data_IF_351029238102
#
_entry.id   IF_351029238102
#
_cell.length_a   1.000
_cell.length_b   1.000
_cell.length_c   1.000
_cell.angle_alpha   90.00
_cell.angle_beta   90.00
_cell.angle_gamma   90.00
#
_symmetry.space_group_name_H-M   'P 1'
#
loop_
_entity.id
_entity.type
_entity.pdbx_description
1 polymer ?
#
# COMPACT_ATOMS: atom_id res chain seq x y z
N UNK A 1 -19.68 29.20 27.63
CA UNK A 1 -20.11 30.26 26.28
C UNK A 1 -21.28 30.06 26.23
N UNK A 2 -22.28 30.18 26.63
CA UNK A 2 -24.08 30.45 27.01
C UNK A 2 -23.62 31.51 28.01
N UNK A 3 -23.41 31.06 29.26
CA UNK A 3 -22.89 31.69 30.24
C UNK A 3 -22.36 33.26 30.36
N UNK A 4 -21.18 32.95 29.13
CA UNK A 4 -20.49 34.41 29.14
C UNK A 4 -21.30 35.09 28.41
N UNK A 5 -22.03 34.85 27.58
CA UNK A 5 -22.77 35.89 26.29
C UNK A 5 -23.97 36.17 27.07
N UNK A 6 -24.36 35.59 28.22
CA UNK A 6 -25.78 36.05 29.19
C UNK A 6 -25.19 36.97 30.25
N UNK A 7 -23.99 36.61 30.64
CA UNK A 7 -23.02 37.42 31.82
C UNK A 7 -22.76 39.10 30.74
N UNK A 8 -22.46 39.26 29.34
CA UNK A 8 -22.48 40.53 28.83
C UNK A 8 -23.86 40.99 29.07
N UNK A 9 -24.66 40.26 28.22
CA UNK A 9 -26.16 41.26 27.95
C UNK A 9 -26.29 41.64 29.59
N UNK A 10 -26.13 40.82 30.99
CA UNK A 10 -26.75 41.27 32.05
C UNK A 10 -26.14 42.71 31.99
N UNK A 11 -24.57 42.17 32.07
CA UNK A 11 -23.46 44.07 32.53
C UNK A 11 -24.20 45.01 30.85
N UNK A 12 -24.66 44.66 29.94
CA UNK A 12 -25.28 45.62 29.34
C UNK A 12 -26.58 46.58 29.99
N UNK A 13 -27.65 45.60 30.48
CA UNK A 13 -28.43 46.22 31.02
C UNK A 13 -28.07 47.03 32.18
N UNK A 14 -27.11 46.87 33.23
CA UNK A 14 -27.06 47.56 34.05
C UNK A 14 -26.28 48.85 33.88
N UNK A 15 -25.28 48.63 32.66
CA UNK A 15 -24.71 49.56 32.43
C UNK A 15 -25.83 50.91 32.18
N UNK A 16 -26.71 50.51 31.08
CA UNK A 16 -28.14 51.10 30.71
C UNK A 16 -28.96 51.98 31.88
N UNK A 17 -28.73 51.07 33.00
CA UNK A 17 -29.49 51.74 34.11
C UNK A 17 -28.86 52.71 34.72
N UNK A 18 -27.02 52.54 34.99
CA UNK A 18 -26.43 53.33 35.48
C UNK A 18 -26.81 54.84 34.72
N UNK A 19 -26.41 54.83 33.34
CA UNK A 19 -26.79 56.03 32.12
C UNK A 19 -28.24 56.83 33.06
N UNK A 20 -29.18 56.04 33.15
CA UNK A 20 -30.29 56.45 33.58
C UNK A 20 -30.33 57.14 35.08
N UNK A 21 -29.48 56.61 36.02
CA UNK A 21 -29.28 57.16 36.82
C UNK A 21 -28.47 58.75 36.98
N UNK A 22 -27.15 58.84 36.09
CA UNK A 22 -26.63 59.33 35.81
C UNK A 22 -27.32 61.13 35.61
N UNK A 23 -28.26 60.28 34.56
CA UNK A 23 -29.34 61.37 34.06
C UNK A 23 -30.26 62.25 35.07
N UNK A 24 -30.89 61.01 35.90
CA UNK A 24 -31.54 61.69 37.16
C UNK A 24 -30.87 62.55 37.57
N UNK A 25 -29.94 62.41 38.26
CA UNK A 25 -28.25 63.17 39.23
C UNK A 25 -28.28 64.20 38.49
N UNK A 26 -28.00 64.09 36.75
CA UNK A 26 -27.75 65.80 36.39
C UNK A 26 -28.96 66.65 36.39
N UNK A 27 -30.21 66.45 36.45
CA UNK A 27 -31.57 66.20 36.49
C UNK A 27 -31.84 67.60 37.95
N UNK A 28 -31.73 66.69 38.69
CA UNK A 28 -31.45 67.19 40.59
C UNK A 28 -30.19 68.34 40.70
N UNK A 29 -29.23 68.30 39.82
CA UNK A 29 -28.13 69.31 40.06
C UNK A 29 -28.93 70.48 39.20
N UNK A 30 -29.14 70.52 38.07
CA UNK A 30 -29.68 71.38 37.61
C UNK A 30 -30.44 72.42 38.41
N UNK A 31 -31.51 71.72 38.81
CA UNK A 31 -32.29 72.01 39.82
C UNK A 31 -32.05 72.55 40.83
N UNK A 32 -30.92 72.35 41.78
CA UNK A 32 -30.53 73.02 42.54
C UNK A 32 -29.52 74.11 42.23
N UNK A 33 -29.14 74.35 40.97
CA UNK A 33 -28.31 75.42 40.42
C UNK A 33 -29.88 76.22 40.29
N UNK A 34 -30.65 76.40 39.74
CA UNK A 34 -32.09 77.12 39.71
C UNK A 34 -32.59 77.65 41.15
N UNK A 35 -32.26 76.54 42.00
CA UNK A 35 -32.81 77.25 43.72
C UNK A 35 -31.83 78.66 43.94
N UNK A 36 -30.72 78.14 43.86
CA UNK A 36 -28.98 78.74 44.06
C UNK A 36 -29.13 79.90 43.32
N UNK A 37 -29.14 79.83 42.11
CA UNK A 37 -29.32 81.26 41.21
C UNK A 37 -30.90 82.51 41.89
N UNK A 38 -31.79 81.65 42.22
CA UNK A 38 -33.16 82.60 42.74
C UNK A 38 -32.56 82.55 44.23
N UNK A 39 -32.39 82.19 44.72
CA UNK A 39 -31.63 82.51 46.38
C UNK A 39 -30.26 83.48 46.56
N UNK A 40 -29.84 83.15 45.32
CA UNK A 40 -28.66 84.66 45.38
C UNK A 40 -29.38 85.90 45.12
N UNK A 41 -30.30 85.52 44.08
CA UNK A 41 -30.99 86.86 43.61
C UNK A 41 -31.93 87.61 44.81
N UNK A 42 -32.81 86.57 45.87
CA UNK A 42 -33.48 86.99 46.47
C UNK A 42 -32.70 87.77 47.71
N UNK A 43 -31.33 87.18 48.18
CA UNK A 43 -30.53 87.89 49.14
C UNK A 43 -29.71 89.10 48.38
N UNK A 44 -29.58 89.31 47.42
CA UNK A 44 -29.39 90.08 46.90
C UNK A 44 -30.29 91.65 47.01
N UNK A 45 -31.49 91.44 46.91
CA UNK A 45 -32.11 92.42 46.96
C UNK A 45 -32.51 92.55 48.43
N UNK A 46 -32.59 91.84 49.40
CA UNK A 46 -32.46 91.63 50.74
C UNK A 46 -31.21 92.65 51.73
N UNK A 47 -30.15 92.75 50.80
CA UNK A 47 -29.18 93.13 50.55
C UNK A 47 -29.48 94.72 50.31
N UNK A 48 -30.06 95.36 49.43
CA UNK A 48 -30.34 96.31 48.72
C UNK A 48 -31.25 97.26 49.94
N UNK A 49 -32.59 95.87 49.99
CA UNK A 49 -33.81 96.59 51.19
C UNK A 49 -32.84 96.81 52.93
N UNK A 50 -31.99 96.30 53.27
CA UNK A 50 -31.20 96.17 54.92
C UNK A 50 -30.21 97.94 54.16
N UNK A 51 -29.73 97.60 53.23
CA UNK A 51 -29.09 99.17 53.07
C UNK A 51 -29.53 100.40 52.97
N UNK A 52 -31.23 100.17 52.32
CA UNK A 52 -31.74 101.15 52.67
C UNK A 52 -32.70 101.60 53.99
N UNK A 53 -32.62 100.33 54.92
CA UNK A 53 -33.05 100.89 55.93
C UNK A 53 -32.15 101.44 57.03
N UNK A 54 -30.94 101.60 56.20
CA UNK A 54 -29.83 102.15 57.32
C UNK A 54 -28.88 101.85 58.31
N UNK A 55 -29.06 102.45 59.38
CA UNK A 55 -28.61 101.48 60.86
C UNK A 55 -29.55 100.34 61.18
N UNK A 56 -30.90 100.87 61.02
CA UNK A 56 -32.13 99.68 61.69
C UNK A 56 -31.84 98.58 60.66
N UNK A 57 -31.37 98.36 59.51
CA UNK A 57 -31.07 97.20 58.56
C UNK A 57 -30.09 96.44 58.67
N UNK A 58 -28.92 96.89 60.00
CA UNK A 58 -27.39 96.29 59.98
C UNK A 58 -27.83 94.79 60.12
N UNK A 59 -28.41 94.61 60.97
CA UNK A 59 -28.61 93.49 61.57
C UNK A 59 -29.21 92.20 60.17
N UNK A 60 -30.07 92.89 59.41
CA UNK A 60 -30.80 92.52 57.90
C UNK A 60 -29.85 91.90 57.04
N UNK A 61 -28.76 93.09 57.17
CA UNK A 61 -27.58 93.37 56.27
C UNK A 61 -26.43 91.94 56.46
N UNK A 62 -26.03 92.02 57.10
CA UNK A 62 -25.54 90.32 57.73
C UNK A 62 -25.98 89.48 57.11
N UNK A 63 -27.49 88.77 57.65
CA UNK A 63 -27.88 87.99 57.09
C UNK A 63 -28.22 87.56 55.88
N UNK A 64 -28.09 88.77 54.92
CA UNK A 64 -28.42 88.54 53.48
C UNK A 64 -27.23 88.30 52.81
N UNK A 65 -25.92 88.84 53.37
CA UNK A 65 -24.77 88.61 52.84
C UNK A 65 -24.48 87.33 53.50
N UNK A 66 -24.16 86.76 54.83
CA UNK A 66 -24.46 85.04 54.77
C UNK A 66 -25.36 84.22 53.61
N UNK A 67 -26.46 83.98 53.45
CA UNK A 67 -27.37 84.33 52.10
C UNK A 67 -26.46 83.95 50.60
N UNK A 68 -26.50 84.90 50.68
CA UNK A 68 -25.80 85.11 49.75
C UNK A 68 -24.60 84.13 49.41
N UNK A 69 -23.72 84.02 50.33
CA UNK A 69 -22.37 83.61 50.51
C UNK A 69 -22.68 81.70 49.99
N UNK A 70 -23.63 81.69 51.32
CA UNK A 70 -23.87 80.02 51.12
C UNK A 70 -24.57 80.16 49.52
N UNK A 71 -25.36 80.73 48.58
CA UNK A 71 -25.83 80.54 47.34
C UNK A 71 -24.73 80.03 46.96
N UNK A 72 -23.62 81.03 46.49
CA UNK A 72 -22.65 80.92 46.04
C UNK A 72 -21.65 79.66 46.20
N UNK A 73 -21.80 79.10 47.10
CA UNK A 73 -20.95 78.09 47.15
C UNK A 73 -21.59 76.76 47.04
N UNK A 74 -23.26 76.55 47.02
CA UNK A 74 -24.07 75.72 46.47
C UNK A 74 -23.78 75.66 45.04
N UNK A 75 -24.16 77.14 44.53
CA UNK A 75 -23.64 77.00 42.88
C UNK A 75 -22.75 76.29 42.69
N UNK A 76 -21.34 76.57 43.00
CA UNK A 76 -19.94 76.02 42.80
C UNK A 76 -19.90 74.34 43.49
N UNK A 77 -20.71 73.83 44.40
CA UNK A 77 -20.92 72.45 44.31
C UNK A 77 -21.67 71.97 43.57
N UNK A 78 -22.54 72.57 43.33
CA UNK A 78 -23.57 71.99 42.04
C UNK A 78 -22.46 71.75 40.52
N UNK A 79 -21.80 72.59 40.31
CA UNK A 79 -21.05 72.87 38.96
C UNK A 79 -20.20 71.60 39.22
N UNK A 80 -19.08 71.16 40.16
CA UNK A 80 -18.59 70.37 40.50
C UNK A 80 -19.17 69.10 40.58
N UNK A 81 -20.54 68.55 40.70
CA UNK A 81 -21.26 67.49 40.49
C UNK A 81 -21.56 67.40 39.05
N UNK A 82 -21.31 68.18 38.32
CA UNK A 82 -22.04 68.21 36.60
C UNK A 82 -20.67 67.48 36.18
N UNK A 83 -19.46 68.16 36.48
CA UNK A 83 -18.16 68.08 36.15
C UNK A 83 -18.01 66.30 36.29
N UNK A 84 -18.33 65.80 37.73
CA UNK A 84 -18.47 64.54 37.88
C UNK A 84 -18.97 63.66 37.29
N UNK A 85 -20.38 64.29 36.90
CA UNK A 85 -21.69 63.48 36.36
C UNK A 85 -20.84 63.12 35.03
N UNK A 86 -20.39 64.00 34.70
CA UNK A 86 -19.82 63.90 33.09
C UNK A 86 -18.62 63.07 32.71
N UNK A 87 -17.66 63.33 33.55
CA UNK A 87 -16.49 62.13 33.88
C UNK A 87 -17.23 60.90 34.09
N UNK A 88 -17.84 60.77 34.74
CA UNK A 88 -18.97 59.14 34.78
C UNK A 88 -19.42 58.73 33.58
N UNK A 89 -19.94 59.58 33.12
CA UNK A 89 -20.71 59.52 31.65
C UNK A 89 -19.99 58.53 30.62
N UNK A 90 -18.81 59.58 30.46
CA UNK A 90 -17.94 59.30 29.79
C UNK A 90 -17.05 57.67 30.09
N UNK A 91 -16.64 57.52 31.40
CA UNK A 91 -16.07 56.12 31.31
C UNK A 91 -17.13 55.30 31.55
N UNK A 92 -18.46 55.40 31.21
CA UNK A 92 -19.62 54.73 30.89
C UNK A 92 -19.82 54.02 29.61
N UNK A 93 -19.49 55.13 28.60
CA UNK A 93 -19.25 54.82 27.20
C UNK A 93 -17.79 54.09 27.24
N UNK A 94 -16.67 54.29 27.73
CA UNK A 94 -15.81 53.87 27.90
C UNK A 94 -16.11 52.35 27.87
N UNK A 95 -16.76 52.22 28.87
CA UNK A 95 -16.89 50.40 29.12
C UNK A 95 -17.95 49.80 28.24
N UNK A 96 -19.03 51.02 27.86
CA UNK A 96 -19.97 49.89 26.62
C UNK A 96 -19.28 49.97 25.43
N UNK A 97 -18.42 50.43 25.21
CA UNK A 97 -17.68 50.00 23.93
C UNK A 97 -16.49 49.24 24.25
N UNK A 98 -15.91 48.92 25.57
CA UNK A 98 -15.59 47.77 25.83
C UNK A 98 -16.30 46.44 25.65
N UNK A 99 -17.12 46.23 26.14
CA UNK A 99 -18.44 45.51 26.21
C UNK A 99 -18.72 44.84 25.35
N UNK A 100 -19.14 46.02 24.59
CA UNK A 100 -19.60 45.30 22.53
C UNK A 100 -18.27 44.69 21.51
N UNK A 101 -17.25 45.17 22.08
CA UNK A 101 -16.05 44.65 21.36
C UNK A 101 -15.75 42.71 22.32
N UNK A 102 -15.74 43.33 23.52
CA UNK A 102 -15.93 41.75 24.57
C UNK A 102 -16.92 40.75 23.58
N UNK A 103 -17.86 40.97 23.90
CA UNK A 103 -18.80 40.43 22.89
C UNK A 103 -18.57 39.75 21.96
N UNK A 104 -18.37 40.16 20.87
CA UNK A 104 -18.17 40.00 19.55
C UNK A 104 -16.68 39.15 19.91
N UNK A 105 -16.00 39.47 20.43
CA UNK A 105 -14.52 38.32 20.54
C UNK A 105 -15.35 37.09 21.10
N UNK A 106 -16.26 36.85 22.14
CA UNK A 106 -17.34 35.93 22.69
C UNK A 106 -17.50 35.11 21.65
N UNK A 107 -18.39 35.82 20.25
CA UNK A 107 -19.22 35.04 19.49
C UNK A 107 -17.89 34.41 18.56
N UNK A 108 -16.79 35.34 18.27
CA UNK A 108 -15.67 34.49 17.31
C UNK A 108 -15.42 33.39 17.79
N UNK A 109 -15.16 33.35 18.91
CA UNK A 109 -14.73 32.13 20.17
C UNK A 109 -15.49 30.69 19.49
N UNK A 110 -17.01 31.01 20.03
CA UNK A 110 -18.01 30.20 19.54
C UNK A 110 -18.19 29.59 18.48
N UNK A 111 -17.95 30.45 17.25
CA UNK A 111 -17.87 30.09 16.11
C UNK A 111 -16.85 28.75 15.44
N UNK A 112 -15.24 29.47 16.30
CA UNK A 112 -14.23 28.17 16.01
C UNK A 112 -14.76 27.38 17.18
N UNK A 113 -14.98 27.10 18.04
CA UNK A 113 -15.51 25.81 18.57
C UNK A 113 -16.00 25.17 18.31
N UNK A 114 -17.35 25.81 17.52
CA UNK A 114 -18.10 24.69 16.86
C UNK A 114 -17.72 24.44 15.44
N UNK A 115 -16.89 25.36 15.05
CA UNK A 115 -16.06 24.24 13.88
C UNK A 115 -14.98 23.49 14.20
N UNK A 116 -14.59 23.78 15.37
CA UNK A 116 -13.95 22.77 16.00
C UNK A 116 -14.27 20.95 16.31
N UNK A 117 -15.56 21.37 16.75
CA UNK A 117 -16.43 20.23 17.17
C UNK A 117 -17.22 19.56 15.83
N UNK A 118 -17.53 20.15 14.71
CA UNK A 118 -17.24 19.93 13.62
C UNK A 118 -15.92 18.59 12.85
N UNK A 119 -15.35 18.97 13.13
CA UNK A 119 -13.82 18.68 12.59
C UNK A 119 -13.55 17.70 13.47
N UNK A 120 -13.59 17.37 14.89
CA UNK A 120 -13.71 16.27 15.22
C UNK A 120 -14.80 14.16 14.89
N UNK A 121 -15.81 15.78 15.26
CA UNK A 121 -16.95 14.37 14.48
C UNK A 121 -16.38 14.01 13.42
N UNK A 122 -16.05 14.93 12.02
CA UNK A 122 -15.58 14.19 11.20
C UNK A 122 -14.02 13.00 11.05
N UNK A 123 -13.10 13.54 12.01
CA UNK A 123 -11.90 12.81 12.49
C UNK A 123 -12.89 11.28 12.88
N UNK A 124 -13.59 11.48 13.98
CA UNK A 124 -14.62 10.22 14.88
C UNK A 124 -14.87 8.92 13.34
N UNK A 125 -15.35 9.90 12.79
CA UNK A 125 -16.07 9.31 11.49
C UNK A 125 -14.78 8.47 10.55
N UNK A 126 -13.38 9.09 10.43
CA UNK A 126 -12.87 8.70 9.37
C UNK A 126 -12.24 7.33 10.29
N UNK A 127 -12.13 7.88 11.53
CA UNK A 127 -11.51 6.47 12.24
C UNK A 127 -12.14 5.47 11.89
N UNK A 128 -13.65 5.44 12.29
CA UNK A 128 -14.54 4.42 12.03
C UNK A 128 -14.09 3.61 10.69
N UNK A 129 -13.94 4.83 9.81
CA UNK A 129 -13.87 4.01 8.47
C UNK A 129 -12.53 3.25 8.02
N UNK A 130 -11.42 3.49 9.00
CA UNK A 130 -10.06 3.22 9.26
C UNK A 130 -10.25 1.48 9.96
N UNK A 131 -10.80 1.64 10.55
CA UNK A 131 -11.06 0.13 11.52
C UNK A 131 -11.73 -1.02 10.58
N UNK A 132 -12.50 -0.31 10.22
CA UNK A 132 -13.25 -1.26 9.20
C UNK A 132 -12.15 -1.51 7.93
N UNK A 133 -11.68 -0.88 7.39
CA UNK A 133 -10.47 -1.08 6.43
C UNK A 133 -10.01 -2.16 7.09
N UNK A 134 -9.32 -2.27 8.18
CA UNK A 134 -8.17 -2.80 8.89
C UNK A 134 -9.06 -4.62 9.33
N UNK A 135 -10.17 -4.07 9.71
CA UNK A 135 -10.94 -5.54 9.93
C UNK A 135 -11.14 -6.15 8.38
N UNK A 136 -11.49 -5.60 7.36
CA UNK A 136 -11.14 -6.54 5.99
C UNK A 136 -9.96 -6.74 5.37
N UNK A 137 -9.12 -6.29 5.70
CA UNK A 137 -7.94 -6.34 5.56
C UNK A 137 -7.40 -7.95 6.38
N UNK A 138 -7.33 -7.59 7.84
CA UNK A 138 -7.60 -9.04 8.51
C UNK A 138 -8.19 -10.55 7.92
N UNK A 139 -9.33 -10.09 7.32
CA UNK A 139 -10.05 -10.90 6.53
C UNK A 139 -9.68 -11.61 5.50
N UNK A 140 -8.95 -10.71 4.70
CA UNK A 140 -8.18 -11.13 3.33
C UNK A 140 -7.28 -12.08 4.22
N UNK A 141 -6.43 -11.71 4.57
CA UNK A 141 -5.29 -12.21 5.46
C UNK A 141 -5.57 -13.41 5.63
N UNK A 142 -6.41 -13.64 6.25
CA UNK A 142 -6.96 -15.40 6.76
C UNK A 142 -7.15 -15.91 5.54
N UNK A 143 -8.19 -15.60 4.75
CA UNK A 143 -8.48 -15.99 3.37
C UNK A 143 -6.92 -16.51 2.30
N UNK A 144 -6.36 -15.58 2.00
CA UNK A 144 -4.72 -15.75 1.82
C UNK A 144 -4.07 -16.89 2.50
N UNK A 145 -3.57 -16.88 3.57
CA UNK A 145 -2.68 -17.84 4.43
C UNK A 145 -3.92 -19.05 3.88
N UNK A 146 -5.11 -19.40 3.84
CA UNK A 146 -5.73 -20.67 3.38
C UNK A 146 -5.74 -21.21 2.22
N UNK A 147 -5.50 -19.91 1.61
CA UNK A 147 -4.80 -20.34 -0.09
C UNK A 147 -3.54 -20.98 -0.62
N UNK A 148 -2.59 -20.28 0.36
CA UNK A 148 -1.23 -20.46 0.26
C UNK A 148 -0.56 -21.90 1.22
N UNK A 149 -1.80 -22.19 2.19
CA UNK A 149 -1.42 -23.47 2.90
C UNK A 149 -2.29 -24.95 1.73
N UNK A 150 -3.01 -24.65 0.67
CA UNK A 150 -3.59 -25.32 0.08
C UNK A 150 -2.69 -25.46 -1.39
N UNK A 151 -2.22 -24.62 -1.58
CA UNK A 151 -0.83 -24.53 -3.05
C UNK A 151 0.37 -25.30 -1.82
N UNK A 152 0.77 -24.93 -0.89
CA UNK A 152 2.01 -25.66 -0.20
C UNK A 152 1.31 -27.37 -0.05
N UNK A 153 0.22 -28.00 -0.27
CA UNK A 153 -0.16 -29.03 -0.26
C UNK A 153 0.09 -29.86 -1.74
N UNK A 154 -0.55 -28.81 -2.18
CA UNK A 154 -0.78 -28.90 -4.12
C UNK A 154 0.53 -29.03 -4.27
N UNK A 155 2.14 -28.17 -4.27
CA UNK A 155 3.46 -28.45 -4.93
C UNK A 155 3.99 -29.72 -3.80
N UNK A 156 3.80 -30.52 -2.57
CA UNK A 156 3.98 -31.27 -2.20
C UNK A 156 3.59 -32.39 -2.72
N UNK A 157 2.36 -32.59 -3.36
CA UNK A 157 2.47 -33.83 -3.84
C UNK A 157 2.34 -33.85 -5.36
N UNK A 158 2.76 -32.28 -5.89
CA UNK A 158 3.43 -32.66 -7.49
C UNK A 158 5.14 -33.17 -7.43
N UNK A 159 5.68 -32.85 -6.15
CA UNK A 159 6.76 -33.28 -6.03
C UNK A 159 7.22 -34.72 -5.58
N UNK A 160 5.83 -35.19 -5.31
CA UNK A 160 5.82 -36.57 -4.65
C UNK A 160 5.67 -37.55 -6.53
N UNK A 161 4.90 -36.76 -6.91
CA UNK A 161 4.27 -37.41 -8.38
C UNK A 161 5.55 -37.60 -9.25
N UNK A 162 6.36 -36.43 -9.23
CA UNK A 162 7.51 -36.12 -10.00
C UNK A 162 8.24 -37.36 -9.83
N UNK A 163 8.82 -37.63 -8.29
CA UNK A 163 9.57 -38.47 -8.23
C UNK A 163 9.45 -39.66 -8.17
N UNK A 164 7.92 -40.05 -7.69
CA UNK A 164 7.44 -41.34 -8.82
C UNK A 164 7.62 -41.63 -10.06
N UNK A 165 7.33 -40.83 -11.00
CA UNK A 165 7.32 -40.29 -11.91
C UNK A 165 9.04 -41.38 -12.82
N UNK A 166 9.86 -40.26 -12.04
CA UNK A 166 11.28 -41.03 -12.32
C UNK A 166 11.51 -42.57 -11.72
N UNK A 167 11.18 -42.62 -10.88
CA UNK A 167 10.67 -44.21 -10.48
C UNK A 167 10.47 -45.01 -11.49
N UNK A 168 9.43 -44.84 -11.92
CA UNK A 168 8.48 -45.43 -13.13
C UNK A 168 8.91 -45.25 -14.39
N UNK A 169 9.52 -44.39 -14.71
CA UNK A 169 10.46 -44.36 -15.64
C UNK A 169 11.82 -45.59 -15.74
N UNK A 170 12.78 -45.09 -14.64
CA UNK A 170 13.47 -45.90 -14.81
C UNK A 170 13.26 -47.77 -14.58
N UNK A 171 12.12 -48.05 -13.84
CA UNK A 171 11.34 -49.36 -14.22
C UNK A 171 11.38 -50.06 -15.44
N UNK A 172 10.53 -48.99 -16.15
CA UNK A 172 10.67 -49.60 -17.35
C UNK A 172 11.87 -49.83 -18.35
N UNK A 173 12.56 -49.16 -18.11
CA UNK A 173 13.85 -48.91 -18.51
C UNK A 173 14.67 -50.05 -18.43
N UNK A 174 14.47 -50.76 -17.04
CA UNK A 174 15.00 -51.79 -16.78
C UNK A 174 13.91 -52.92 -17.57
N UNK A 175 13.11 -52.68 -17.42
CA UNK A 175 11.97 -53.88 -18.05
C UNK A 175 12.18 -53.92 -19.72
N UNK A 176 12.79 -52.99 -20.42
CA UNK A 176 13.06 -52.76 -21.73
C UNK A 176 14.42 -53.77 -21.82
N UNK A 177 15.69 -52.72 -21.06
CA UNK A 177 16.63 -53.70 -21.03
C UNK A 177 16.63 -55.12 -21.06
N UNK A 178 15.85 -55.46 -20.11
CA UNK A 178 15.44 -57.60 -19.72
C UNK A 178 15.06 -57.94 -20.88
N UNK A 179 13.82 -57.69 -21.39
CA UNK A 179 13.35 -57.83 -23.10
C UNK A 179 14.14 -58.12 -24.22
N UNK A 180 14.69 -56.92 -24.26
CA UNK A 180 15.77 -56.46 -25.33
C UNK A 180 17.21 -57.95 -25.04
N UNK A 181 17.47 -58.20 -23.93
CA UNK A 181 18.54 -58.93 -23.63
C UNK A 181 17.65 -60.59 -23.99
N UNK A 182 16.70 -60.58 -23.69
CA UNK A 182 16.19 -61.98 -23.69
C UNK A 182 16.11 -62.20 -25.46
N UNK A 183 15.50 -60.88 -26.16
CA UNK A 183 15.34 -61.15 -27.48
C UNK A 183 17.06 -61.32 -28.35
N UNK A 184 17.68 -60.69 -27.91
CA UNK A 184 19.27 -60.91 -28.48
C UNK A 184 19.59 -62.53 -27.95
N UNK A 185 19.28 -62.86 -26.89
CA UNK A 185 19.87 -64.22 -26.17
C UNK A 185 18.49 -65.71 -27.66
N UNK A 186 17.48 -65.07 -28.07
CA UNK A 186 16.78 -65.55 -28.87
C UNK A 186 17.52 -65.68 -30.66
N UNK A 187 17.58 -64.30 -30.46
CA UNK A 187 18.46 -64.33 -32.44
C UNK A 187 19.75 -64.87 -32.16
N UNK A 188 20.94 -64.76 -31.06
CA UNK A 188 22.12 -65.63 -30.76
C UNK A 188 21.48 -67.24 -31.25
N UNK A 189 20.51 -68.28 -30.38
CA UNK A 189 20.50 -69.11 -30.58
C UNK A 189 19.79 -69.17 -32.33
N UNK A 190 19.30 -68.63 -32.76
CA UNK A 190 19.09 -69.06 -34.58
C UNK A 190 20.05 -69.29 -35.34
N UNK A 191 21.68 -68.90 -34.73
CA UNK A 191 22.92 -69.10 -35.22
C UNK A 191 23.11 -70.57 -35.76
N UNK A 192 22.63 -70.96 -34.24
CA UNK A 192 23.05 -72.32 -33.98
C UNK A 192 21.98 -73.11 -35.14
N UNK A 193 20.46 -72.72 -34.93
CA UNK A 193 19.92 -73.67 -35.87
C UNK A 193 19.43 -73.00 -37.36
N UNK A 194 20.79 -72.38 -38.12
CA UNK A 194 21.00 -72.55 -39.15
C UNK A 194 19.99 -71.66 -39.65
N UNK A 195 19.60 -70.33 -38.81
CA UNK A 195 18.30 -69.94 -39.74
C UNK A 195 18.65 -69.00 -40.82
N UNK A 196 17.78 -69.04 -41.97
CA UNK A 196 18.15 -67.84 -42.70
C UNK A 196 17.74 -66.52 -42.84
N UNK A 197 18.91 -65.58 -43.15
CA UNK A 197 18.78 -64.28 -42.77
C UNK A 197 19.32 -64.01 -41.29
N UNK A 198 20.05 -64.64 -40.48
CA UNK A 198 20.15 -64.72 -39.09
C UNK A 198 21.49 -63.05 -39.24
N UNK A 199 21.97 -63.00 -39.89
CA UNK A 199 23.02 -61.69 -39.70
C UNK A 199 22.34 -60.35 -40.30
N UNK A 200 21.19 -60.13 -41.39
CA UNK A 200 20.29 -59.33 -41.27
C UNK A 200 19.64 -59.12 -39.54
N UNK A 201 19.07 -60.37 -39.48
CA UNK A 201 18.28 -60.10 -37.78
C UNK A 201 19.81 -59.47 -36.62
N UNK A 202 21.15 -60.14 -36.86
CA UNK A 202 22.03 -59.72 -35.19
C UNK A 202 22.08 -58.58 -35.89
N UNK A 203 22.43 -58.07 -36.88
CA UNK A 203 22.60 -56.46 -37.23
C UNK A 203 21.59 -55.61 -36.76
N UNK A 204 20.47 -55.80 -36.70
CA UNK A 204 19.29 -55.04 -36.21
C UNK A 204 19.12 -55.48 -34.73
N UNK A 205 19.25 -56.12 -34.35
CA UNK A 205 19.08 -56.17 -32.54
C UNK A 205 20.53 -55.62 -32.25
N UNK A 206 21.65 -55.54 -32.47
CA UNK A 206 22.95 -54.67 -32.17
C UNK A 206 22.40 -53.18 -32.36
N UNK A 207 22.28 -52.94 -33.05
CA UNK A 207 21.79 -51.45 -33.70
C UNK A 207 20.61 -50.68 -33.24
N UNK A 208 19.65 -51.70 -32.69
CA UNK A 208 18.55 -51.37 -31.89
C UNK A 208 18.81 -51.23 -29.92
N UNK A 209 19.88 -52.33 -29.77
CA UNK A 209 20.78 -51.69 -28.70
C UNK A 209 21.84 -51.00 -28.51
N UNK A 210 22.08 -50.23 -29.54
CA UNK A 210 23.21 -49.28 -29.51
C UNK A 210 22.31 -47.80 -29.15
N UNK A 211 21.16 -48.15 -29.88
CA UNK A 211 20.37 -47.09 -30.51
C UNK A 211 19.85 -46.80 -28.92
N UNK A 212 19.13 -47.40 -28.53
CA UNK A 212 18.22 -47.08 -27.07
C UNK A 212 19.52 -46.85 -26.15
N UNK A 213 20.37 -47.14 -26.45
CA UNK A 213 21.30 -46.70 -25.19
C UNK A 213 21.75 -45.29 -25.33
N UNK A 214 21.58 -44.66 -26.61
CA UNK A 214 21.48 -43.49 -26.53
C UNK A 214 20.95 -42.50 -26.53
N UNK A 215 19.15 -42.97 -26.55
CA UNK A 215 18.46 -42.54 -25.87
C UNK A 215 18.19 -42.30 -24.56
N UNK A 216 18.52 -43.43 -23.81
CA UNK A 216 18.68 -43.49 -22.31
C UNK A 216 19.67 -42.52 -21.52
N UNK A 217 20.50 -42.34 -22.40
CA UNK A 217 21.51 -40.66 -22.14
C UNK A 217 20.51 -39.71 -22.17
N UNK A 218 20.47 -39.32 -23.70
CA UNK A 218 19.54 -38.55 -23.64
C UNK A 218 18.77 -37.97 -22.53
N UNK A 219 17.90 -38.82 -21.63
CA UNK A 219 17.10 -38.90 -20.80
C UNK A 219 17.47 -38.71 -19.50
N UNK A 220 18.83 -38.85 -19.33
CA UNK A 220 19.51 -38.80 -17.79
C UNK A 220 19.35 -40.16 -17.64
N UNK A 221 18.56 -41.19 -17.78
CA UNK A 221 18.71 -42.45 -17.27
C UNK A 221 19.82 -43.13 -16.79
N UNK A 222 21.11 -43.48 -18.26
CA UNK A 222 22.01 -43.98 -18.36
C UNK A 222 23.49 -42.38 -18.31
N UNK A 223 24.08 -42.52 -17.18
CA UNK A 223 25.65 -41.47 -17.02
C UNK A 223 26.13 -41.64 -18.52
N UNK A 224 26.60 -40.56 -19.02
CA UNK A 224 27.15 -39.96 -20.80
C UNK A 224 28.64 -40.01 -20.06
N UNK A 225 29.54 -41.27 -20.01
CA UNK A 225 30.99 -41.08 -20.37
C UNK A 225 31.37 -40.37 -21.63
N UNK A 226 31.48 -38.98 -21.97
CA UNK A 226 31.71 -38.82 -23.41
C UNK A 226 33.59 -39.37 -23.92
N UNK A 227 34.83 -40.27 -23.03
CA UNK A 227 35.61 -40.75 -23.38
C UNK A 227 35.16 -41.91 -23.73
N UNK A 228 34.45 -43.31 -23.02
CA UNK A 228 33.92 -44.26 -23.66
C UNK A 228 33.43 -44.40 -24.59
N UNK A 229 32.36 -43.59 -24.75
CA UNK A 229 31.39 -43.18 -25.66
C UNK A 229 32.12 -42.98 -27.32
N UNK A 230 33.18 -42.28 -27.27
CA UNK A 230 33.79 -41.78 -28.41
C UNK A 230 34.64 -42.37 -28.92
N UNK A 231 35.71 -43.53 -27.85
CA UNK A 231 36.72 -44.41 -28.14
C UNK A 231 36.23 -45.74 -29.25
N UNK A 232 34.56 -45.98 -29.28
CA UNK A 232 34.21 -47.17 -30.13
C UNK A 232 33.27 -47.22 -30.57
N UNK A 233 32.21 -46.07 -31.02
CA UNK A 233 31.33 -46.48 -31.93
C UNK A 233 30.84 -47.01 -32.80
N UNK A 234 29.98 -48.25 -32.44
CA UNK A 234 30.04 -49.43 -33.53
C UNK A 234 28.19 -49.67 -33.81
N UNK A 235 27.83 -48.68 -34.53
CA UNK A 235 26.06 -48.50 -34.89
C UNK A 235 25.79 -49.99 -35.13
N UNK A 236 26.13 -50.80 -35.78
CA UNK A 236 25.89 -52.29 -35.93
C UNK A 236 26.27 -52.93 -35.09
N UNK A 237 27.21 -53.05 -34.03
CA UNK A 237 27.52 -53.84 -32.87
C UNK A 237 29.05 -54.47 -33.60
N UNK A 238 29.54 -55.34 -33.25
CA UNK A 238 30.99 -56.17 -33.33
C UNK A 238 30.66 -57.45 -34.65
N UNK A 239 29.36 -57.55 -34.65
CA UNK A 239 29.22 -58.76 -35.78
C UNK A 239 29.15 -58.25 -36.76
N UNK A 240 29.06 -56.06 -37.14
CA UNK A 240 28.98 -55.98 -38.16
C UNK A 240 30.79 -56.20 -38.95
N UNK A 241 31.57 -55.68 -38.06
CA UNK A 241 33.22 -55.51 -37.98
C UNK A 241 33.28 -56.89 -38.52
N UNK A 242 32.65 -57.94 -38.02
CA UNK A 242 33.54 -59.16 -38.38
C UNK A 242 32.54 -59.81 -39.90
N UNK A 243 32.12 -59.31 -40.20
CA UNK A 243 31.52 -59.48 -41.65
C UNK A 243 32.60 -59.31 -42.52
N UNK A 244 32.94 -60.19 -43.07
CA UNK A 244 34.12 -60.35 -44.34
C UNK A 244 33.40 -59.81 -45.88
N UNK A 245 34.50 -59.27 -46.54
CA UNK A 245 34.18 -58.15 -47.60
C UNK A 245 33.16 -59.28 -48.93
N UNK A 246 33.42 -60.28 -48.66
CA UNK A 246 32.27 -61.57 -49.39
C UNK A 246 31.49 -61.37 -49.15
N UNK A 247 30.86 -61.05 -47.54
CA UNK A 247 29.82 -61.65 -47.09
C UNK A 247 28.71 -60.11 -47.04
N UNK A 248 29.84 -59.17 -47.25
CA UNK A 248 29.05 -57.74 -47.69
C UNK A 248 28.62 -57.42 -49.15
N UNK A 249 29.27 -57.99 -50.11
CA UNK A 249 28.89 -57.95 -51.23
C UNK A 249 27.51 -59.11 -51.85
N UNK A 250 27.17 -60.06 -50.73
CA UNK A 250 26.32 -61.14 -50.71
C UNK A 250 24.98 -60.48 -50.82
N UNK A 251 24.54 -59.38 -50.91
CA UNK A 251 22.93 -58.87 -50.92
C UNK A 251 23.56 -57.56 -51.08
N UNK A 252 22.66 -56.50 -51.76
CA UNK A 252 22.70 -54.71 -52.11
C UNK A 252 22.41 -54.14 -50.77
N UNK A 253 21.91 -54.55 -49.75
CA UNK A 253 21.80 -53.95 -48.92
C UNK A 253 22.77 -53.77 -48.37
N UNK A 254 23.01 -54.90 -47.45
CA UNK A 254 24.71 -55.34 -47.23
C UNK A 254 25.41 -54.29 -47.43
N UNK A 255 25.90 -53.65 -49.11
CA UNK A 255 27.14 -53.46 -49.71
C UNK A 255 26.44 -51.63 -49.68
N UNK A 256 25.34 -51.63 -49.15
CA UNK A 256 24.98 -49.98 -49.29
C UNK A 256 25.31 -49.33 -47.72
N UNK A 257 25.36 -50.50 -46.40
CA UNK A 257 25.58 -50.15 -45.18
C UNK A 257 26.56 -49.22 -44.81
N UNK A 258 28.10 -49.09 -45.17
CA UNK A 258 29.07 -48.78 -45.07
C UNK A 258 28.77 -46.81 -45.07
N UNK A 259 27.83 -45.90 -45.91
CA UNK A 259 27.76 -44.93 -45.85
C UNK A 259 26.90 -44.69 -44.81
N UNK A 260 25.45 -45.21 -44.46
CA UNK A 260 25.15 -44.91 -43.29
C UNK A 260 25.43 -45.42 -42.32
N UNK A 261 26.43 -45.61 -41.68
CA UNK A 261 27.16 -46.19 -40.05
C UNK A 261 27.91 -44.73 -40.27
N UNK A 262 28.87 -44.31 -41.43
CA UNK A 262 29.00 -43.44 -41.45
C UNK A 262 28.48 -42.27 -40.67
N UNK A 263 26.88 -42.12 -40.92
CA UNK A 263 26.34 -41.14 -40.50
C UNK A 263 25.75 -41.04 -39.38
N UNK A 264 25.51 -42.06 -38.99
CA UNK A 264 25.09 -42.78 -37.84
C UNK A 264 26.24 -42.23 -36.83
N UNK A 265 27.52 -42.42 -37.23
CA UNK A 265 28.83 -42.44 -36.11
C UNK A 265 28.75 -41.33 -36.13
N UNK A 266 28.77 -39.75 -37.04
CA UNK A 266 29.05 -38.32 -37.12
C UNK A 266 27.97 -38.02 -36.19
N UNK A 267 26.54 -38.40 -36.49
CA UNK A 267 25.30 -37.40 -35.46
C UNK A 267 25.79 -38.22 -34.31
N UNK A 268 25.72 -39.31 -33.83
CA UNK A 268 25.70 -40.27 -32.69
C UNK A 268 27.09 -39.42 -31.43
N UNK A 269 28.12 -39.10 -32.32
CA UNK A 269 29.27 -38.74 -31.64
C UNK A 269 29.11 -36.75 -31.45
N UNK A 270 28.36 -36.06 -32.55
CA UNK A 270 27.80 -34.68 -32.57
C UNK A 270 26.66 -34.75 -30.91
N UNK A 271 26.39 -36.11 -31.06
CA UNK A 271 25.04 -36.15 -29.31
C UNK A 271 25.87 -36.16 -28.50
N UNK A 272 26.60 -36.93 -28.52
CA UNK A 272 27.91 -37.27 -27.13
C UNK A 272 28.38 -35.66 -26.39
N UNK A 273 28.83 -35.25 -27.84
CA UNK A 273 29.67 -34.27 -27.41
C UNK A 273 29.10 -32.94 -26.79
N UNK A 274 27.47 -32.57 -27.52
CA UNK A 274 26.86 -31.55 -27.30
C UNK A 274 26.23 -32.13 -25.85
N UNK A 275 25.45 -33.43 -25.38
CA UNK A 275 25.84 -33.46 -24.42
C UNK A 275 26.63 -33.10 -22.78
N UNK A 276 27.80 -33.45 -23.45
CA UNK A 276 28.76 -33.31 -22.68
C UNK A 276 29.32 -31.90 -22.67
N UNK A 277 28.86 -30.70 -23.27
CA UNK A 277 28.62 -29.27 -22.95
C UNK A 277 27.38 -29.11 -22.29
N UNK A 278 26.39 -29.70 -22.11
CA UNK A 278 25.44 -29.06 -21.62
C UNK A 278 24.20 -28.50 -22.53
N UNK A 279 24.20 -29.18 -23.78
CA UNK A 279 23.44 -28.17 -24.58
C UNK A 279 22.62 -29.75 -25.61
N UNK A 280 21.83 -28.93 -25.02
CA UNK A 280 20.47 -30.18 -24.96
C UNK A 280 19.64 -30.34 -25.92
N UNK A 281 19.22 -29.17 -26.64
CA UNK A 281 18.55 -29.09 -27.92
C UNK A 281 19.40 -28.96 -29.16
N UNK A 282 20.46 -28.91 -29.55
CA UNK A 282 21.86 -29.50 -30.52
C UNK A 282 22.05 -31.18 -30.37
N UNK A 283 22.12 -31.72 -28.95
CA UNK A 283 21.90 -32.81 -28.86
C UNK A 283 20.45 -34.15 -29.33
N UNK A 284 19.69 -33.14 -29.13
CA UNK A 284 18.37 -34.10 -29.73
C UNK A 284 18.00 -33.43 -31.47
N UNK A 285 18.56 -32.65 -31.99
CA UNK A 285 18.62 -32.82 -33.44
C UNK A 285 19.53 -33.49 -33.58
N UNK A 286 20.57 -33.67 -33.15
CA UNK A 286 21.74 -34.63 -33.73
C UNK A 286 21.04 -36.10 -33.37
N UNK A 287 20.45 -36.67 -32.34
CA UNK A 287 19.36 -37.68 -32.43
C UNK A 287 18.50 -37.76 -33.19
N UNK A 288 17.56 -36.95 -33.37
CA UNK A 288 16.50 -37.19 -34.74
C UNK A 288 17.16 -37.20 -36.09
N UNK A 289 18.62 -36.34 -36.38
CA UNK A 289 19.34 -36.65 -37.21
C UNK A 289 19.60 -38.01 -38.07
N UNK A 290 20.27 -38.49 -36.56
CA UNK A 290 20.80 -39.92 -36.40
C UNK A 290 19.65 -40.83 -36.36
N UNK A 291 18.65 -40.72 -36.05
CA UNK A 291 17.22 -41.70 -35.72
C UNK A 291 16.54 -42.08 -37.22
N UNK A 292 16.48 -40.35 -38.32
CA UNK A 292 15.93 -40.56 -39.57
C UNK A 292 17.11 -41.82 -40.72
N UNK A 293 18.48 -41.49 -40.32
CA UNK A 293 19.31 -42.60 -40.53
C UNK A 293 18.94 -44.12 -40.55
N UNK A 294 18.77 -44.19 -39.00
CA UNK A 294 18.64 -45.15 -38.08
C UNK A 294 17.57 -45.93 -38.95
N UNK A 295 16.17 -45.69 -38.98
CA UNK A 295 14.71 -45.98 -39.58
C UNK A 295 14.91 -46.72 -41.38
N UNK A 296 15.34 -45.73 -41.71
CA UNK A 296 15.70 -46.15 -43.11
C UNK A 296 16.51 -47.41 -43.31
N UNK A 297 17.77 -47.27 -42.54
CA UNK A 297 18.51 -48.52 -42.45
C UNK A 297 18.20 -49.77 -41.93
N UNK A 298 16.83 -49.87 -40.79
CA UNK A 298 16.15 -50.70 -40.22
C UNK A 298 14.97 -51.26 -41.79
N UNK A 299 14.65 -50.29 -42.22
CA UNK A 299 13.96 -50.64 -43.23
C UNK A 299 14.23 -51.82 -44.18
N UNK A 300 15.52 -51.39 -44.73
CA UNK A 300 16.03 -51.89 -45.74
C UNK A 300 16.95 -53.61 -45.07
N UNK A 301 17.63 -53.54 -43.88
CA UNK A 301 18.21 -54.58 -43.27
C UNK A 301 16.66 -55.68 -43.31
N UNK A 302 15.32 -55.17 -43.27
CA UNK A 302 14.26 -55.70 -42.41
C UNK A 302 13.71 -57.06 -43.83
N UNK A 303 14.36 -56.24 -45.36
CA UNK A 303 14.39 -56.79 -46.47
C UNK A 303 15.20 -58.04 -47.13
N UNK A 304 15.93 -58.48 -46.04
CA UNK A 304 17.18 -58.98 -46.47
C UNK A 304 16.27 -60.52 -46.22
N UNK A 305 15.43 -60.54 -44.87
CA UNK A 305 14.61 -61.44 -44.44
C UNK A 305 13.83 -62.35 -45.62
#
# INVERSE_FOLDING_TARGET
MQDITDAFAGLDTQMHELGGAIENIGGFAKQIESISSQTKLLALNATIEAARAGEAGRGFAVVAAEVKALSEETSRTTDLIRDQLTALADVMQGMLKAMAVGGAKVRDGRDSFDAVASDMAQIEQNVGIVNDSVGAIAGMLTDQQSATESMAKSLSEIARLAGQNEKDTKSAAEVINRSEHMVSGIIDTSAELGVPSYAARRLRADHMAWKRRLAECLVGIQAIEPRAYTAKIEPLGAHFARLTEEDRQKHPVLRGLPPRVEVLVRESRKLVEEMARGHMQPAIEAYLAMDKCSTEMMTDLARIG
#
